data_IF_169559599835
#
_entry.id   IF_169559599835
#
_cell.length_a   1.000
_cell.length_b   1.000
_cell.length_c   1.000
_cell.angle_alpha   90.00
_cell.angle_beta   90.00
_cell.angle_gamma   90.00
#
_symmetry.space_group_name_H-M   'P 1'
#
loop_
_entity.id
_entity.type
_entity.pdbx_description
1 polymer ?
#
# COMPACT_ATOMS: atom_id res chain seq x y z
N UNK A 1 2.72 -11.25 4.90
CA UNK A 1 2.19 -10.58 5.44
C UNK A 1 0.98 -10.09 4.33
N UNK A 2 -0.31 -9.86 4.61
CA UNK A 2 -1.46 -9.57 3.63
C UNK A 2 -1.88 -7.55 4.08
N UNK A 3 -2.13 -7.30 2.68
CA UNK A 3 -2.19 -5.96 2.68
C UNK A 3 -3.95 -5.79 2.52
N UNK A 4 -4.43 -5.51 3.58
CA UNK A 4 -5.82 -4.76 2.97
C UNK A 4 -5.68 -3.30 2.01
N UNK A 5 -6.51 -2.87 1.09
CA UNK A 5 -7.00 -1.50 0.46
C UNK A 5 -8.26 -1.64 0.20
N UNK A 6 -8.79 -0.29 0.97
CA UNK A 6 -10.15 0.25 1.07
C UNK A 6 -10.71 1.40 0.37
N UNK A 7 -11.22 1.03 -0.92
CA UNK A 7 -11.16 1.63 -2.20
C UNK A 7 -12.10 3.20 -1.98
N UNK A 8 -12.90 2.56 -1.29
CA UNK A 8 -13.72 3.81 -0.35
C UNK A 8 -13.48 4.81 0.26
N UNK A 9 -11.82 4.33 1.14
CA UNK A 9 -11.28 5.27 2.31
C UNK A 9 -10.44 5.83 1.47
N UNK A 10 -10.04 5.38 0.17
CA UNK A 10 -8.58 5.85 -0.66
C UNK A 10 -9.10 6.99 -1.47
N UNK A 11 -8.28 8.19 -0.76
CA UNK A 11 -8.13 9.32 -1.18
C UNK A 11 -7.16 9.42 -2.20
N UNK A 12 -6.42 8.80 -2.90
CA UNK A 12 -5.93 8.75 -3.92
C UNK A 12 -3.87 9.58 -3.59
N UNK A 13 -4.11 10.01 -2.29
CA UNK A 13 -2.50 10.57 -2.51
C UNK A 13 -1.84 9.79 -3.01
N UNK A 14 -1.58 9.21 -3.15
CA UNK A 14 -0.05 8.53 -4.11
C UNK A 14 1.14 8.35 -3.25
N UNK A 15 1.18 8.76 -1.83
CA UNK A 15 2.01 8.16 -0.65
C UNK A 15 2.52 6.95 -0.82
N UNK A 16 1.65 5.77 -0.87
CA UNK A 16 1.96 4.36 -0.89
C UNK A 16 2.73 4.26 -2.44
N UNK A 17 2.56 4.23 -3.17
CA UNK A 17 2.72 3.82 -4.99
C UNK A 17 4.29 4.83 -4.90
N UNK A 18 4.58 5.94 -4.18
CA UNK A 18 6.03 6.59 -4.52
C UNK A 18 6.60 6.24 -3.31
N UNK A 19 6.33 5.72 -2.15
CA UNK A 19 7.17 5.74 -1.23
C UNK A 19 7.83 4.23 -1.28
N UNK A 20 7.02 3.27 -2.35
CA UNK A 20 7.55 1.67 -2.16
C UNK A 20 6.81 1.49 -3.28
N UNK A 21 7.64 1.26 -4.65
CA UNK A 21 6.97 1.23 -5.85
C UNK A 21 7.26 -0.05 -6.40
N UNK A 22 8.21 -0.89 -5.48
CA UNK A 22 7.91 -2.31 -5.79
C UNK A 22 7.21 -3.47 -4.89
N UNK A 23 6.37 -2.35 -3.98
CA UNK A 23 4.93 -3.24 -3.16
C UNK A 23 3.76 -2.54 -3.97
N UNK A 24 3.34 -1.34 -3.74
CA UNK A 24 2.32 -0.66 -3.97
C UNK A 24 2.59 0.07 -5.89
N UNK A 25 1.45 -0.93 -6.48
CA UNK A 25 1.80 -0.15 -7.62
C UNK A 25 0.76 -0.05 -8.71
N UNK A 26 0.21 0.50 -9.51
CA UNK A 26 -0.64 0.22 -10.26
C UNK A 26 -0.10 0.23 -11.99
N UNK A 27 -1.06 -1.18 -12.21
CA UNK A 27 -0.49 -2.01 -13.76
C UNK A 27 -1.88 -1.89 -14.31
N UNK A 28 -1.86 -1.26 -15.61
CA UNK A 28 -3.53 -1.47 -16.31
C UNK A 28 -4.09 -0.67 -15.63
N UNK A 29 -4.45 0.51 -14.73
CA UNK A 29 -5.30 0.76 -14.00
C UNK A 29 -5.97 0.10 -12.61
N UNK A 30 -4.99 -0.98 -12.74
CA UNK A 30 -5.51 -1.60 -11.16
C UNK A 30 -4.32 -1.72 -9.81
N UNK A 31 -4.47 -1.33 -8.88
CA UNK A 31 -4.01 -0.90 -8.03
C UNK A 31 -3.39 -2.88 -7.57
N UNK A 32 -2.25 -2.55 -7.59
CA UNK A 32 -1.35 -4.33 -6.94
C UNK A 32 -0.60 -3.96 -5.56
N UNK A 33 -0.43 -5.30 -4.67
CA UNK A 33 0.07 -5.21 -3.50
C UNK A 33 0.77 -6.60 -3.86
N UNK A 34 2.26 -6.17 -3.87
CA UNK A 34 3.81 -6.97 -3.49
C UNK A 34 4.31 -6.89 -2.67
N UNK A 35 3.68 -7.75 -1.32
CA UNK A 35 4.69 -7.11 0.27
C UNK A 35 5.77 -7.86 0.13
N UNK A 36 6.07 -9.32 -0.59
CA UNK A 36 7.20 -9.60 -0.24
C UNK A 36 8.35 -9.24 -0.93
N UNK A 37 7.97 -8.59 -1.69
CA UNK A 37 9.39 -8.05 -2.35
C UNK A 37 10.35 -6.51 -1.98
N UNK A 38 9.51 -6.24 0.04
CA UNK A 38 10.27 -5.22 0.57
C UNK A 38 10.27 -6.29 2.15
N UNK A 39 11.23 -5.46 2.58
CA UNK A 39 11.22 -5.90 4.20
C UNK A 39 9.92 -5.65 4.86
N UNK A 40 9.71 -6.33 5.78
CA UNK A 40 7.95 -6.09 6.92
C UNK A 40 7.79 -4.99 7.11
N UNK A 41 9.06 -4.01 7.81
CA UNK A 41 9.22 -2.65 8.58
C UNK A 41 8.75 -1.67 7.48
N UNK A 42 9.54 -2.13 6.38
CA UNK A 42 9.32 -0.80 5.21
C UNK A 42 7.65 -1.29 4.42
N UNK A 43 7.12 -2.40 4.37
CA UNK A 43 6.27 -2.21 4.34
C UNK A 43 4.60 -1.58 5.26
N UNK A 44 5.48 -2.12 6.43
CA UNK A 44 4.14 -1.17 7.31
C UNK A 44 4.34 0.14 7.70
N UNK A 45 5.51 0.31 7.35
CA UNK A 45 6.35 2.08 7.44
C UNK A 45 4.82 2.66 6.84
N UNK A 46 5.23 2.40 5.41
CA UNK A 46 4.26 3.00 4.27
C UNK A 46 2.93 2.51 4.25
N UNK A 47 2.26 1.38 4.83
CA UNK A 47 0.99 1.45 5.33
C UNK A 47 0.31 2.89 6.21
N UNK A 48 1.62 2.65 7.27
CA UNK A 48 1.22 3.75 8.12
C UNK A 48 1.17 5.09 7.87
N UNK A 49 1.74 5.75 6.81
CA UNK A 49 2.11 7.09 5.88
C UNK A 49 0.59 7.38 4.72
N UNK A 50 -0.36 6.00 5.06
CA UNK A 50 -1.63 6.38 4.15
C UNK A 50 -2.50 7.07 5.00
N UNK A 51 -2.87 8.76 4.28
CA UNK A 51 -3.27 10.04 5.28
C UNK A 51 -5.29 9.61 5.73
N UNK A 52 -5.43 8.63 4.79
CA UNK A 52 -6.52 7.91 5.09
C UNK A 52 -7.27 6.77 5.77
N UNK A 53 -6.11 6.25 5.90
CA UNK A 53 -6.28 4.91 7.06
C UNK A 53 -6.31 3.86 5.97
N UNK A 54 -6.52 3.68 4.31
CA UNK A 54 -7.41 2.76 3.10
C UNK A 54 -6.31 1.97 3.40
N UNK A 55 -4.94 1.83 3.90
CA UNK A 55 -4.08 0.14 3.74
C UNK A 55 -4.20 0.22 5.17
N UNK A 56 -3.80 -1.33 5.92
CA UNK A 56 -4.09 -1.96 6.64
C UNK A 56 -3.20 -3.17 6.38
N UNK A 57 -1.78 -3.62 7.22
CA UNK A 57 -1.37 -4.71 7.24
C UNK A 57 -2.66 -5.65 8.08
N UNK A 58 -2.77 -7.04 7.73
CA UNK A 58 -3.46 -7.77 8.13
C UNK A 58 -2.96 -9.27 7.85
N UNK A 59 -3.19 -10.36 9.03
CA UNK A 59 -2.63 -11.74 8.99
C UNK A 59 -3.57 -12.64 7.94
#
# INVERSE_FOLDING_TARGET
>A
MKIQWDKQQCTHSGNCVRSLPEVFKIVDGQFITEPDKAAYDEVVKVVNQCPSGALKCID
#
